data_IF_936416268079
#
_entry.id   IF_936416268079
#
_cell.length_a   1.000
_cell.length_b   1.000
_cell.length_c   1.000
_cell.angle_alpha   90.00
_cell.angle_beta   90.00
_cell.angle_gamma   90.00
#
_symmetry.space_group_name_H-M   'P 1'
#
loop_
_entity.id
_entity.type
_entity.pdbx_description
1 polymer ?
#
# COMPACT_ATOMS: atom_id res chain seq x y z
N UNK A 1 17.26 -7.57 1.90
CA UNK A 1 15.86 -7.84 2.11
C UNK A 1 14.96 -7.25 0.65
N UNK A 2 14.49 -8.08 -0.21
CA UNK A 2 13.54 -7.90 -1.24
C UNK A 2 12.18 -7.65 -0.88
N UNK A 3 11.75 -6.39 -1.13
CA UNK A 3 10.54 -5.63 -0.82
C UNK A 3 10.03 -5.07 -2.25
N UNK A 4 8.95 -5.45 -2.49
CA UNK A 4 8.10 -5.64 -3.40
C UNK A 4 6.42 -4.53 -3.36
N UNK A 5 6.16 -4.37 -4.35
CA UNK A 5 5.18 -3.09 -4.36
C UNK A 5 4.66 -3.03 -5.40
N UNK A 6 3.42 -4.18 -5.77
CA UNK A 6 2.57 -4.22 -6.54
C UNK A 6 1.72 -2.94 -7.34
N UNK A 7 1.12 -3.05 -8.28
CA UNK A 7 0.01 -1.93 -8.27
C UNK A 7 -1.24 -2.76 -7.91
N UNK A 8 -1.59 -1.53 -7.31
CA UNK A 8 -3.23 -1.98 -6.67
C UNK A 8 -4.41 -2.00 -7.96
N UNK A 9 -5.46 -3.47 -7.59
CA UNK A 9 -6.07 -3.56 -8.27
C UNK A 9 -7.69 -3.52 -7.78
N UNK A 10 -7.78 -3.10 -6.70
CA UNK A 10 -9.43 -2.79 -6.10
C UNK A 10 -9.82 -1.78 -6.59
N UNK A 11 -10.94 -1.43 -7.24
CA UNK A 11 -11.73 -0.94 -7.41
C UNK A 11 -11.78 0.81 -6.76
N UNK A 12 -11.44 1.96 -7.86
CA UNK A 12 -11.17 3.28 -6.79
C UNK A 12 -9.97 3.43 -6.56
N UNK A 13 -9.29 2.63 -6.22
CA UNK A 13 -7.54 2.85 -5.48
C UNK A 13 -6.90 3.08 -6.24
N UNK A 14 -6.60 4.15 -5.54
CA UNK A 14 -5.37 5.16 -6.60
C UNK A 14 -4.08 5.40 -5.83
N UNK A 15 -4.14 5.29 -4.44
CA UNK A 15 -2.97 4.69 -3.75
C UNK A 15 -1.87 4.25 -4.17
N UNK A 16 -0.47 4.04 -3.60
CA UNK A 16 0.66 3.21 -4.05
C UNK A 16 1.21 3.46 -2.35
N UNK A 17 1.58 1.72 -1.97
CA UNK A 17 1.89 1.52 -0.63
C UNK A 17 2.81 1.88 -0.37
N UNK A 18 4.28 2.47 -1.29
CA UNK A 18 5.18 3.23 -1.31
C UNK A 18 5.70 4.10 -2.58
N UNK A 19 5.65 5.49 -1.76
CA UNK A 19 5.96 6.95 -2.36
C UNK A 19 7.86 6.52 -3.08
N UNK A 20 7.99 7.74 -4.37
CA UNK A 20 9.79 7.68 -4.47
C UNK A 20 10.11 7.82 -2.93
N UNK A 21 10.00 9.09 -2.37
CA UNK A 21 10.27 9.43 -0.67
C UNK A 21 10.89 8.19 0.06
N UNK A 22 9.76 7.21 0.13
CA UNK A 22 9.29 5.89 1.35
C UNK A 22 10.67 5.31 0.62
N UNK A 23 10.79 4.67 -1.11
CA UNK A 23 11.49 3.88 -1.64
C UNK A 23 13.11 4.39 -1.41
N UNK A 24 13.58 5.58 -1.45
CA UNK A 24 14.42 6.46 -1.00
C UNK A 24 14.75 5.60 0.33
N UNK A 25 14.49 5.92 1.41
CA UNK A 25 14.08 5.66 2.93
C UNK A 25 14.78 4.33 2.87
N UNK A 26 13.81 3.61 2.24
CA UNK A 26 14.34 1.80 2.65
C UNK A 26 15.62 1.27 1.65
N UNK A 27 15.71 1.68 0.78
CA UNK A 27 17.06 1.90 0.58
C UNK A 27 18.36 2.00 1.25
N UNK A 28 17.74 3.16 1.60
CA UNK A 28 19.21 3.72 2.28
C UNK A 28 19.80 2.89 3.90
N UNK A 29 18.43 1.97 3.92
CA UNK A 29 18.60 0.73 5.16
C UNK A 29 18.98 -0.54 4.49
N UNK A 30 19.21 -0.48 3.15
CA UNK A 30 20.00 -1.49 2.93
C UNK A 30 18.73 -2.37 2.35
N UNK A 31 17.78 -2.32 1.98
CA UNK A 31 16.77 -3.03 1.05
C UNK A 31 16.61 -2.87 -0.81
N UNK A 32 16.30 -3.89 -1.09
CA UNK A 32 16.13 -3.83 -2.73
C UNK A 32 14.62 -3.48 -2.91
N UNK A 33 14.00 -2.29 -3.78
CA UNK A 33 12.62 -2.25 -3.55
C UNK A 33 12.36 -2.74 -5.18
N UNK A 34 11.68 -3.60 -5.23
CA UNK A 34 10.84 -3.09 -6.64
C UNK A 34 9.44 -2.92 -6.78
N UNK A 35 9.28 -1.84 -7.64
CA UNK A 35 7.42 -1.67 -7.93
C UNK A 35 7.00 -1.79 -9.09
N UNK A 36 6.13 -2.33 -9.27
CA UNK A 36 5.20 -2.86 -10.27
C UNK A 36 5.12 -1.67 -11.22
N UNK A 37 5.71 -1.96 -12.86
CA UNK A 37 5.47 -0.86 -13.47
C UNK A 37 3.91 0.07 -13.93
N UNK A 38 4.27 1.11 -13.32
CA UNK A 38 2.72 2.23 -13.17
C UNK A 38 1.91 2.12 -12.53
N UNK A 39 2.57 1.14 -10.93
CA UNK A 39 1.89 1.13 -9.68
C UNK A 39 1.81 2.69 -9.32
N UNK A 40 2.58 3.70 -9.17
CA UNK A 40 2.54 5.10 -8.52
C UNK A 40 1.53 5.68 -9.57
N UNK A 41 1.53 5.67 -10.89
CA UNK A 41 0.98 6.54 -11.85
C UNK A 41 -0.15 7.48 -11.04
N UNK A 42 -1.27 6.57 -10.61
CA UNK A 42 -2.67 7.01 -10.25
C UNK A 42 -2.39 8.02 -8.71
N UNK A 43 -0.92 8.08 -7.96
CA UNK A 43 -0.61 8.31 -7.30
C UNK A 43 0.17 9.42 -7.65
N UNK A 44 0.54 9.82 -9.01
CA UNK A 44 1.12 11.43 -9.29
C UNK A 44 2.75 10.67 -9.00
N UNK A 45 2.68 9.83 -8.76
CA UNK A 45 4.75 8.73 -8.39
C UNK A 45 4.44 8.31 -9.77
N UNK A 46 6.05 9.12 -10.86
CA UNK A 46 5.94 8.27 -12.28
C UNK A 46 7.46 6.45 -11.74
N UNK A 47 7.26 6.07 -13.05
CA UNK A 47 8.47 4.96 -13.18
C UNK A 47 9.80 5.34 -12.64
N UNK A 48 9.96 6.70 -13.64
CA UNK A 48 11.07 7.38 -13.52
C UNK A 48 11.29 8.34 -12.27
N UNK A 49 10.32 8.65 -11.46
CA UNK A 49 10.66 8.81 -10.07
C UNK A 49 11.25 7.72 -9.04
N UNK A 50 10.77 6.84 -9.02
CA UNK A 50 11.26 5.76 -8.61
C UNK A 50 12.89 4.93 -8.47
N UNK A 51 12.54 4.98 -10.39
CA UNK A 51 14.06 4.96 -10.85
C UNK A 51 14.99 5.85 -10.08
N UNK A 52 15.10 7.13 -9.96
CA UNK A 52 15.57 8.12 -9.32
C UNK A 52 15.86 7.77 -7.73
N UNK A 53 14.89 7.35 -7.69
CA UNK A 53 14.81 7.13 -6.02
C UNK A 53 15.22 5.75 -5.65
N UNK A 54 16.43 5.31 -6.65
CA UNK A 54 17.11 4.15 -6.66
C UNK A 54 16.54 2.71 -6.40
N UNK A 55 15.09 2.30 -6.78
CA UNK A 55 13.92 1.03 -7.19
C UNK A 55 14.05 0.72 -8.86
N UNK A 56 13.99 -0.60 -7.80
CA UNK A 56 14.22 -1.57 -9.59
C UNK A 56 12.57 -1.04 -10.46
N UNK A 57 12.15 -1.59 -11.41
CA UNK A 57 10.81 -1.02 -12.14
C UNK A 57 10.93 -2.75 -12.78
N UNK A 58 9.46 -3.45 -11.94
CA UNK A 58 9.21 -4.77 -12.46
C UNK A 58 7.85 -5.15 -13.12
N UNK A 59 7.71 -6.49 -13.58
CA UNK A 59 6.30 -6.77 -13.80
C UNK A 59 5.54 -7.12 -12.44
N UNK A 60 4.30 -7.70 -12.57
CA UNK A 60 3.56 -7.69 -11.30
C UNK A 60 4.27 -8.71 -10.46
N UNK A 61 4.67 -10.20 -11.48
CA UNK A 61 5.44 -11.53 -10.48
C UNK A 61 6.47 -11.10 -10.14
N UNK A 62 7.36 -9.92 -10.29
CA UNK A 62 8.38 -9.99 -10.10
C UNK A 62 8.32 -8.49 -8.64
N UNK A 63 7.44 -7.97 -8.34
CA UNK A 63 7.13 -7.32 -7.38
C UNK A 63 5.95 -8.24 -6.26
N UNK A 64 5.25 -9.20 -6.79
CA UNK A 64 4.20 -10.20 -6.16
C UNK A 64 5.36 -11.33 -5.42
N UNK A 65 6.39 -11.04 -5.48
CA UNK A 65 7.19 -12.69 -5.36
C UNK A 65 8.60 -12.17 -4.53
N UNK A 66 8.79 -10.90 -3.71
CA UNK A 66 9.26 -10.27 -2.89
C UNK A 66 8.98 -11.06 -1.72
N UNK A 67 10.40 -10.78 -0.58
CA UNK A 67 10.67 -11.44 0.64
C UNK A 67 9.02 -10.70 1.80
N UNK A 68 9.22 -9.39 1.02
CA UNK A 68 7.91 -8.60 1.51
C UNK A 68 7.05 -7.87 0.58
N UNK A 69 6.22 -8.16 1.06
CA UNK A 69 5.21 -7.29 -0.16
C UNK A 69 4.69 -6.10 0.91
N UNK A 70 4.09 -5.34 0.39
CA UNK A 70 3.47 -3.91 0.49
C UNK A 70 2.82 -3.82 -0.07
N UNK A 71 1.05 -3.66 0.19
CA UNK A 71 -0.47 -3.20 -0.51
C UNK A 71 -1.11 -2.17 0.21
N UNK A 72 -1.98 -1.40 -0.66
CA UNK A 72 -2.85 -0.52 0.29
C UNK A 72 -4.05 -1.70 0.32
N UNK A 73 -4.28 -2.43 -0.05
CA UNK A 73 -5.59 -3.52 -0.17
C UNK A 73 -5.10 -4.92 0.21
N UNK A 74 -6.02 -5.81 0.46
CA UNK A 74 -5.99 -7.28 0.72
C UNK A 74 -5.08 -7.61 -0.73
N UNK A 75 -4.82 -8.57 -0.93
CA UNK A 75 -4.78 -9.39 -2.28
C UNK A 75 -5.82 -10.07 -2.89
N UNK A 76 -6.03 -9.85 -4.24
CA UNK A 76 -7.09 -10.71 -4.68
C UNK A 76 -6.80 -12.45 -4.70
N UNK A 77 -7.13 -13.09 -4.96
CA UNK A 77 -7.47 -14.85 -5.28
C UNK A 77 -6.02 -14.72 -6.22
N UNK A 78 -6.47 -14.17 -7.25
CA UNK A 78 -5.77 -14.09 -8.22
C UNK A 78 -4.05 -13.92 -8.09
N UNK A 79 -3.89 -12.86 -7.17
CA UNK A 79 -2.38 -12.54 -6.34
C UNK A 79 -1.82 -13.55 -5.35
N UNK A 80 -2.66 -13.95 -5.24
CA UNK A 80 -1.85 -15.40 -3.97
C UNK A 80 -0.68 -16.22 -4.53
N UNK A 81 -1.00 -16.74 -5.62
CA UNK A 81 -0.22 -17.95 -6.27
C UNK A 81 0.83 -17.23 -6.64
N UNK A 82 1.04 -15.73 -7.01
CA UNK A 82 1.96 -15.49 -7.35
C UNK A 82 3.13 -14.86 -6.28
N UNK A 83 2.70 -15.16 -4.72
CA UNK A 83 3.41 -14.65 -3.55
C UNK A 83 4.40 -15.89 -3.32
N UNK A 84 5.54 -15.36 -2.92
CA UNK A 84 6.05 -16.34 -1.93
C UNK A 84 6.17 -17.28 -1.10
N UNK A 85 5.82 -18.42 -0.86
CA UNK A 85 5.05 -19.03 0.35
C UNK A 85 6.21 -18.65 1.80
N UNK A 86 6.01 -18.29 3.23
CA UNK A 86 6.74 -17.54 3.64
C UNK A 86 7.44 -15.73 3.57
N UNK A 87 6.69 -15.38 2.79
CA UNK A 87 6.77 -14.15 2.74
C UNK A 87 5.83 -13.35 3.64
N UNK A 88 6.56 -12.26 3.61
CA UNK A 88 5.73 -11.28 4.73
C UNK A 88 4.51 -10.15 4.26
N UNK A 89 3.33 -10.15 4.48
CA UNK A 89 2.50 -9.40 3.80
C UNK A 89 1.83 -8.17 4.43
N UNK A 90 2.56 -7.25 4.24
CA UNK A 90 1.68 -5.85 4.86
C UNK A 90 0.67 -4.95 4.51
N UNK A 91 -0.33 -4.52 5.01
CA UNK A 91 -1.07 -3.48 3.89
C UNK A 91 -2.75 -3.68 5.08
N UNK A 92 -3.70 -2.97 5.04
CA UNK A 92 -4.97 -3.01 5.21
C UNK A 92 -5.41 -4.26 4.73
N UNK A 93 -5.63 -5.27 5.30
CA UNK A 93 -6.09 -7.07 5.10
C UNK A 93 -7.52 -7.18 5.01
N UNK A 94 -8.24 -6.24 5.43
CA UNK A 94 -9.66 -6.71 6.09
C UNK A 94 -9.84 -8.02 7.24
N UNK A 95 -8.83 -7.98 8.52
CA UNK A 95 -9.34 -8.77 9.08
C UNK A 95 -10.63 -9.28 9.65
N UNK A 96 -11.51 -8.55 9.23
CA UNK A 96 -13.16 -9.30 9.79
C UNK A 96 -13.89 -10.37 8.34
N UNK A 97 -12.82 -10.20 7.29
CA UNK A 97 -12.83 -11.41 6.15
C UNK A 97 -12.24 -12.35 6.21
N UNK A 98 -13.34 -13.70 7.12
CA UNK A 98 -12.64 -15.18 7.35
C UNK A 98 -11.93 -15.70 6.24
N UNK A 99 -12.90 -15.72 5.08
CA UNK A 99 -12.52 -16.25 3.76
C UNK A 99 -10.93 -15.49 3.13
N UNK A 100 -10.63 -14.84 3.29
CA UNK A 100 -9.67 -13.68 2.91
C UNK A 100 -8.35 -14.15 3.47
N UNK A 101 -8.81 -14.12 5.22
CA UNK A 101 -7.70 -14.50 5.67
C UNK A 101 -7.21 -15.67 5.81
N UNK A 102 -8.29 -16.56 5.17
CA UNK A 102 -8.01 -18.40 5.45
C UNK A 102 -6.83 -18.48 3.98
N UNK A 103 -7.35 -17.68 2.97
CA UNK A 103 -6.83 -17.75 1.71
C UNK A 103 -5.24 -17.28 1.69
N UNK A 104 -5.01 -16.23 2.97
CA UNK A 104 -3.83 -15.09 2.96
C UNK A 104 -3.09 -16.72 3.46
N UNK A 105 -3.52 -17.44 4.52
CA UNK A 105 -2.74 -18.47 5.45
C UNK A 105 -2.34 -19.34 4.34
N UNK A 106 -3.18 -20.24 3.74
CA UNK A 106 -3.30 -21.19 3.01
C UNK A 106 -2.05 -21.14 1.86
N UNK A 107 -1.62 -19.65 1.77
CA UNK A 107 -0.78 -19.35 0.65
C UNK A 107 0.62 -19.39 1.62
N UNK A 108 0.78 -19.51 2.45
CA UNK A 108 1.99 -19.94 3.39
C UNK A 108 2.20 -18.70 3.76
N UNK A 109 1.46 -17.10 3.88
CA UNK A 109 2.24 -15.96 4.11
C UNK A 109 1.60 -15.87 5.23
N UNK A 110 2.44 -14.68 5.91
CA UNK A 110 2.95 -14.24 7.52
C UNK A 110 2.32 -12.79 7.15
N UNK A 111 1.10 -12.10 7.60
CA UNK A 111 0.59 -11.07 7.29
C UNK A 111 0.30 -10.09 8.49
N UNK A 112 0.38 -8.98 8.37
CA UNK A 112 -0.37 -7.73 9.45
C UNK A 112 -0.61 -6.87 8.83
N UNK A 113 -2.47 -7.33 9.19
CA UNK A 113 -3.44 -6.08 8.71
C UNK A 113 -2.74 -4.28 9.75
N UNK A 114 -2.66 -3.69 9.08
CA UNK A 114 -2.20 -2.59 9.94
C UNK A 114 -3.26 -1.46 10.31
N UNK A 115 -4.98 -1.63 9.77
CA UNK A 115 -5.97 -1.35 10.72
C UNK A 115 -6.35 -2.26 12.04
N UNK A 116 -5.62 -3.38 11.86
CA UNK A 116 -5.66 -4.06 13.28
C UNK A 116 -4.34 -3.87 14.23
N UNK A 117 -4.24 -2.50 13.99
CA UNK A 117 -2.91 -2.63 15.29
C UNK A 117 -3.48 -1.93 16.50
N UNK A 118 -3.21 -1.89 17.70
CA UNK A 118 -3.84 -1.95 18.60
C UNK A 118 -3.92 -0.19 18.86
N UNK A 119 -4.58 0.52 19.68
CA UNK A 119 -4.63 2.19 19.56
C UNK A 119 -3.95 2.13 20.74
N UNK A 120 -2.80 1.89 20.73
CA UNK A 120 -1.87 2.40 22.16
C UNK A 120 -0.85 3.35 21.51
N UNK A 121 -0.23 4.08 22.54
CA UNK A 121 0.35 5.49 22.67
C UNK A 121 1.79 4.81 21.21
N UNK A 122 2.47 3.88 21.75
CA UNK A 122 3.40 3.23 21.19
C UNK A 122 3.19 2.87 19.51
N UNK A 123 1.70 2.73 19.31
CA UNK A 123 1.15 2.23 17.88
C UNK A 123 0.72 3.93 17.04
N UNK A 124 0.63 4.96 17.49
CA UNK A 124 0.18 5.70 16.98
C UNK A 124 0.90 5.90 15.83
N UNK A 125 2.49 5.83 15.42
CA UNK A 125 3.00 6.34 14.48
C UNK A 125 2.73 5.23 12.86
N UNK A 126 1.89 4.26 13.94
CA UNK A 126 1.31 3.04 12.60
C UNK A 126 -0.08 3.19 12.47
N UNK A 127 -0.54 3.98 13.05
CA UNK A 127 -2.22 4.05 12.92
C UNK A 127 -2.36 4.74 11.73
N UNK A 128 -2.94 3.53 10.58
CA UNK A 128 -3.39 4.21 9.10
C UNK A 128 -4.53 4.76 8.98
N UNK A 129 -5.81 4.65 9.89
CA UNK A 129 -6.98 4.92 10.31
C UNK A 129 -7.08 6.20 10.13
N UNK A 130 -6.13 6.40 11.60
CA UNK A 130 -6.55 7.98 11.76
C UNK A 130 -5.38 8.89 11.09
N UNK A 131 -4.44 8.79 10.07
CA UNK A 131 -4.35 9.09 9.01
C UNK A 131 -4.56 9.53 8.25
N UNK A 132 -5.38 9.02 7.37
CA UNK A 132 -6.53 8.59 6.53
C UNK A 132 -7.65 9.59 6.67
N UNK A 133 -8.11 9.31 7.68
CA UNK A 133 -9.28 9.76 8.26
C UNK A 133 -9.44 11.54 8.20
N UNK A 134 -7.64 11.66 8.60
CA UNK A 134 -7.57 13.28 8.74
C UNK A 134 -7.41 13.70 7.42
N UNK A 135 -6.76 13.14 6.19
CA UNK A 135 -7.00 13.64 5.25
C UNK A 135 -7.86 13.77 4.40
N UNK A 136 -9.13 12.64 4.89
CA UNK A 136 -10.19 12.69 4.30
C UNK A 136 -11.67 13.55 4.48
N UNK A 137 -10.87 14.08 5.82
CA UNK A 137 -11.63 15.20 6.53
C UNK A 137 -11.51 16.58 6.18
N UNK A 138 -9.99 16.69 5.90
CA UNK A 138 -9.59 18.18 5.63
C UNK A 138 -9.61 18.13 4.13
N UNK A 139 -10.53 16.77 3.28
CA UNK A 139 -10.30 17.02 1.53
C UNK A 139 -12.16 17.44 1.80
N UNK A 140 -12.69 16.62 2.91
CA UNK A 140 -14.47 17.57 2.63
C UNK A 140 -14.54 18.23 3.00
N UNK A 141 -14.11 19.47 4.01
CA UNK A 141 -13.62 20.81 4.61
C UNK A 141 -13.91 21.63 3.61
N UNK A 142 -12.51 21.28 2.77
CA UNK A 142 -12.51 21.83 1.01
C UNK A 142 -13.55 21.86 0.17
N UNK A 143 -13.97 20.61 -0.04
CA UNK A 143 -15.19 20.56 -1.05
C UNK A 143 -16.77 21.15 -0.46
N UNK A 144 -16.82 20.89 0.78
CA UNK A 144 -18.02 22.22 1.53
C UNK A 144 -17.43 23.38 1.36
N UNK A 145 -16.07 24.02 1.69
CA UNK A 145 -16.26 25.51 1.05
C UNK A 145 -16.25 26.09 -0.36
N UNK A 146 -16.10 24.99 -1.21
CA UNK A 146 -16.04 25.22 -2.51
C UNK A 146 -17.39 25.17 -2.76
N UNK A 147 -18.17 24.70 -2.43
CA UNK A 147 -19.41 24.40 -2.98
C UNK A 147 -20.57 25.70 -2.13
N UNK A 148 -20.04 25.65 -0.80
CA UNK A 148 -20.68 27.14 -0.33
C UNK A 148 -19.96 28.54 -1.15
N UNK A 149 -19.41 28.44 -1.24
CA UNK A 149 -18.53 29.78 -1.56
C UNK A 149 -19.15 29.83 -3.21
N UNK A 150 -19.84 29.09 -4.10
CA UNK A 150 -20.91 28.96 -5.41
C UNK A 150 -22.12 29.73 -4.98
N UNK A 151 -23.09 29.55 -4.18
CA UNK A 151 -24.13 29.20 -3.73
C UNK A 151 -24.65 30.76 -3.10
N UNK A 152 -23.26 31.38 -3.07
CA UNK A 152 -24.01 33.27 -2.65
C UNK A 152 -23.39 34.17 -4.06
N UNK A 153 -23.54 33.45 -5.42
CA UNK A 153 -23.22 34.33 -6.60
C UNK A 153 -24.70 34.36 -7.28
#
# INVERSE_FOLDING_TARGET
MLIGVPLETAAGETRVSVTPETAKKLRAQGHTIRIEAGAGLAASATDAAYIAAGAEITDRAGALGADLVLKVRAPSAAELPAMKSGAALVGMLNPFDADGLKAIAAAGLTSFALEAAPRTTRAQSMDVLSSQANIAGYKAVMIAADQIGRAHV
#
